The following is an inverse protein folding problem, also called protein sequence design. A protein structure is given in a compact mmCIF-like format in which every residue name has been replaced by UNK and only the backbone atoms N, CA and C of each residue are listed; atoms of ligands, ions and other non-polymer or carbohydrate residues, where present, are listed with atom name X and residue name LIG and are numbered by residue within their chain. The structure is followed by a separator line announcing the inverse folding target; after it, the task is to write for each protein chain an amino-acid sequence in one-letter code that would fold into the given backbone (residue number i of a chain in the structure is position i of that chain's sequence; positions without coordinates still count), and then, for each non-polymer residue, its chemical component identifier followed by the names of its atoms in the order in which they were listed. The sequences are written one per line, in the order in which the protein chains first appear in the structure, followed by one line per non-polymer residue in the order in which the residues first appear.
data_IF_063773577260
#
_entry.id   IF_063773577260
#
_cell.length_a   1.000
_cell.length_b   1.000
_cell.length_c   1.000
_cell.angle_alpha   90.00
_cell.angle_beta   90.00
_cell.angle_gamma   90.00
#
_symmetry.space_group_name_H-M   'P 1'
#
loop_
_entity.id
_entity.type
_entity.pdbx_description
1 polymer ?
#
# COMPACT_ATOMS: atom_id res chain seq x y z
N UNK A 1 4.80 3.56 23.29
CA UNK A 1 6.27 3.22 22.32
C UNK A 1 7.02 4.64 21.66
N UNK A 2 7.91 4.71 21.84
CA UNK A 2 8.94 6.10 21.65
C UNK A 2 9.61 5.58 20.59
N UNK A 3 9.05 6.61 19.91
CA UNK A 3 9.72 7.42 18.22
C UNK A 3 11.05 7.55 18.74
N UNK A 4 12.32 7.47 17.65
CA UNK A 4 13.30 8.11 17.93
C UNK A 4 13.34 8.97 16.80
N UNK A 5 14.35 10.32 16.98
CA UNK A 5 14.48 11.20 16.71
C UNK A 5 14.90 11.42 15.11
N UNK A 6 15.59 10.16 14.99
CA UNK A 6 15.70 9.29 13.58
C UNK A 6 14.49 9.02 12.13
N UNK A 7 13.84 8.00 13.13
CA UNK A 7 12.46 8.13 12.58
C UNK A 7 11.50 9.05 12.37
N UNK A 8 11.57 9.87 13.43
CA UNK A 8 10.60 11.32 13.35
C UNK A 8 11.25 12.28 12.22
N UNK A 9 12.49 12.47 12.23
CA UNK A 9 12.76 13.22 10.60
C UNK A 9 12.70 12.47 9.64
N UNK A 10 12.79 10.79 9.66
CA UNK A 10 12.49 10.40 7.85
C UNK A 10 11.26 10.03 7.94
N UNK A 11 10.14 10.06 8.78
CA UNK A 11 8.88 10.20 8.73
C UNK A 11 8.59 11.94 7.79
N UNK A 12 8.77 12.64 9.05
CA UNK A 12 8.43 14.11 8.45
C UNK A 12 9.48 14.46 6.68
N UNK A 13 10.42 13.47 6.31
CA UNK A 13 11.07 13.59 4.87
C UNK A 13 9.71 13.00 4.47
N UNK A 14 9.47 11.72 4.37
CA UNK A 14 8.72 11.21 3.80
C UNK A 14 7.64 11.57 3.55
N UNK A 15 6.71 12.27 4.35
CA UNK A 15 5.62 13.42 4.03
C UNK A 15 6.03 14.77 3.07
N UNK A 16 7.17 14.77 3.04
CA UNK A 16 7.66 16.12 2.29
C UNK A 16 7.94 15.53 0.94
N UNK A 17 8.62 14.64 0.34
CA UNK A 17 8.61 13.89 -0.36
C UNK A 17 7.43 13.86 -0.89
N UNK A 18 6.30 12.56 -0.69
CA UNK A 18 4.82 12.89 -1.20
C UNK A 18 4.17 14.12 -1.20
N UNK A 19 4.76 15.34 -0.84
CA UNK A 19 3.98 16.51 -1.55
C UNK A 19 4.97 17.39 -2.39
N UNK A 20 6.00 16.81 -2.36
CA UNK A 20 6.86 17.87 -3.27
C UNK A 20 6.97 16.75 -4.68
N UNK A 21 6.51 15.37 -4.85
CA UNK A 21 6.88 14.79 -6.14
C UNK A 21 5.98 14.20 -6.32
N UNK A 22 4.52 14.74 -6.56
CA UNK A 22 3.54 14.80 -7.36
C UNK A 22 2.34 13.55 -6.20
N UNK A 23 2.63 13.39 -5.11
CA UNK A 23 2.00 12.53 -4.67
C UNK A 23 1.02 13.01 -3.47
N UNK A 24 0.38 13.98 -3.84
CA UNK A 24 -0.14 15.00 -2.76
C UNK A 24 -1.47 14.62 -1.93
N UNK A 25 -2.22 13.63 -2.37
CA UNK A 25 -3.10 12.61 -2.31
C UNK A 25 -3.20 12.00 -0.49
N UNK A 26 -1.69 11.61 -0.78
CA UNK A 26 -0.74 10.95 0.62
C UNK A 26 0.05 12.01 0.93
N UNK A 27 -0.29 12.05 2.41
CA UNK A 27 0.31 12.46 3.45
C UNK A 27 0.96 10.93 5.06
N UNK A 28 1.50 12.03 5.85
CA UNK A 28 2.02 11.13 7.01
C UNK A 28 1.67 11.22 8.13
N UNK A 29 0.88 10.82 9.01
CA UNK A 29 0.11 11.34 10.09
C UNK A 29 0.63 11.01 11.56
N UNK A 30 0.67 12.08 12.63
CA UNK A 30 0.82 11.52 13.41
C UNK A 30 -0.51 11.38 14.71
N UNK A 31 -0.75 10.40 15.41
CA UNK A 31 -2.15 10.40 16.31
C UNK A 31 -1.22 10.53 18.13
N UNK A 32 -1.43 11.68 18.73
CA UNK A 32 -0.96 11.30 19.60
C UNK A 32 -1.02 10.55 20.95
N UNK A 33 -2.35 10.69 20.42
CA UNK A 33 -2.86 9.84 21.68
C UNK A 33 -2.72 8.04 21.95
N UNK A 34 -2.09 7.64 20.34
CA UNK A 34 -1.93 6.41 20.83
C UNK A 34 -0.33 6.37 20.25
N UNK A 35 0.59 7.33 20.10
CA UNK A 35 2.26 7.34 19.32
C UNK A 35 2.21 6.42 18.85
N UNK A 36 1.53 6.62 16.97
CA UNK A 36 1.26 6.11 15.88
C UNK A 36 1.58 7.25 14.96
N UNK A 37 2.42 6.26 14.07
CA UNK A 37 2.04 7.30 12.69
C UNK A 37 1.91 6.39 11.51
N UNK A 38 0.63 6.91 10.57
CA UNK A 38 0.25 6.36 9.79
C UNK A 38 0.34 6.94 8.06
N UNK A 39 0.74 6.43 6.83
CA UNK A 39 0.72 6.68 5.90
C UNK A 39 -0.57 7.16 5.70
N UNK A 40 -0.96 7.39 4.77
CA UNK A 40 -2.86 7.20 4.12
C UNK A 40 -3.15 8.54 3.30
N UNK A 41 -4.35 7.95 2.15
CA UNK A 41 -4.75 8.68 1.31
C UNK A 41 -5.65 8.43 0.21
N UNK A 42 -5.89 8.82 -0.75
CA UNK A 42 -7.01 8.63 -1.81
C UNK A 42 -6.92 8.15 -3.17
N UNK A 43 -6.24 7.33 -3.56
CA UNK A 43 -6.12 7.23 -5.20
C UNK A 43 -6.86 6.81 -5.75
N UNK A 44 -6.72 7.64 -7.00
CA UNK A 44 -7.85 7.36 -8.02
C UNK A 44 -7.18 6.50 -9.41
N UNK A 45 -7.57 6.16 -9.88
CA UNK A 45 -7.19 5.15 -10.67
C UNK A 45 -7.54 5.89 -12.22
N UNK A 46 -6.79 5.34 -13.33
CA UNK A 46 -7.00 6.27 -14.65
C UNK A 46 -8.43 5.93 -14.98
N UNK A 47 -9.46 5.15 -14.54
CA UNK A 47 -10.66 5.13 -14.94
C UNK A 47 -11.61 5.31 -14.21
N UNK A 48 -10.98 6.96 -13.11
CA UNK A 48 -11.82 7.70 -12.32
C UNK A 48 -12.17 6.98 -10.94
N UNK A 49 -11.95 5.48 -10.42
CA UNK A 49 -12.30 5.06 -9.49
C UNK A 49 -10.91 5.29 -8.19
N UNK A 50 -11.96 5.85 -6.86
CA UNK A 50 -10.97 5.97 -5.72
C UNK A 50 -11.06 5.18 -4.96
N UNK A 51 -9.51 4.60 -4.38
CA UNK A 51 -9.63 3.47 -3.20
C UNK A 51 -8.20 4.29 -2.20
N UNK A 52 -9.20 4.37 -1.13
CA UNK A 52 -8.46 4.83 -0.05
C UNK A 52 -7.19 3.68 0.54
N UNK A 53 -6.05 4.69 0.60
CA UNK A 53 -4.81 3.39 1.37
C UNK A 53 -4.77 3.94 2.53
N UNK A 54 -4.35 2.70 3.68
CA UNK A 54 -3.91 3.05 4.76
C UNK A 54 -2.56 2.52 5.14
N UNK A 55 -1.51 2.77 5.47
CA UNK A 55 -0.55 2.44 5.48
C UNK A 55 0.12 2.43 7.00
N UNK A 56 -0.15 1.78 7.83
CA UNK A 56 0.21 1.50 9.42
C UNK A 56 1.56 1.98 9.39
N UNK A 57 2.47 2.36 10.04
CA UNK A 57 3.82 3.15 10.25
C UNK A 57 4.53 2.04 11.23
N UNK A 58 4.89 1.06 11.05
CA UNK A 58 5.77 -0.05 12.35
C UNK A 58 6.60 0.55 12.91
N UNK A 59 6.93 -0.02 14.11
CA UNK A 59 7.70 0.77 15.38
C UNK A 59 9.16 0.39 14.70
N UNK A 60 9.36 -0.22 13.94
CA UNK A 60 10.99 -0.65 13.07
C UNK A 60 11.30 0.42 11.96
N UNK A 61 9.95 1.12 11.58
CA UNK A 61 10.81 1.78 10.38
C UNK A 61 11.70 2.48 10.86
N UNK A 62 12.70 2.67 9.78
CA UNK A 62 12.43 2.31 8.18
C UNK A 62 13.06 0.75 7.90
N UNK A 63 13.73 -0.03 8.92
CA UNK A 63 13.91 -1.01 8.42
C UNK A 63 12.99 -2.20 8.51
N UNK A 64 12.03 -1.98 9.67
CA UNK A 64 10.53 -2.67 8.67
C UNK A 64 10.00 -2.45 8.09
N UNK A 65 9.69 -3.52 7.13
CA UNK A 65 8.46 -3.14 6.04
C UNK A 65 7.05 -2.98 6.48
N UNK A 66 6.73 -1.84 6.02
CA UNK A 66 5.15 -1.11 6.19
C UNK A 66 4.25 -2.11 5.47
N UNK A 67 3.57 -2.31 6.37
CA UNK A 67 2.22 -2.77 5.43
C UNK A 67 1.21 -1.90 4.60
N UNK A 68 0.72 -2.45 3.51
CA UNK A 68 -0.05 -1.70 2.86
C UNK A 68 -1.97 -1.83 2.48
N UNK A 69 -2.73 -1.46 2.92
CA UNK A 69 -3.71 -2.16 2.91
C UNK A 69 -4.87 -0.98 2.27
N UNK A 70 -5.79 -1.29 1.72
CA UNK A 70 -7.29 -0.52 0.92
C UNK A 70 -8.03 -0.97 1.76
N UNK A 71 -8.61 0.29 2.26
CA UNK A 71 -9.84 0.28 3.42
C UNK A 71 -11.13 0.87 2.72
N UNK A 72 -11.10 1.03 1.71
CA UNK A 72 -12.09 1.49 0.98
C UNK A 72 -11.93 1.29 -0.29
N UNK A 73 -12.88 0.63 -1.07
CA UNK A 73 -14.29 0.23 -0.78
C UNK A 73 -14.21 -1.11 0.04
N UNK A 74 -14.55 -1.73 0.86
CA UNK A 74 -14.33 -3.34 2.01
C UNK A 74 -15.93 -3.40 1.63
N UNK A 75 -15.88 -5.05 1.14
CA UNK A 75 -15.09 -5.61 0.71
C UNK A 75 -14.67 -5.51 -0.84
N UNK A 76 -13.43 -5.56 -1.05
CA UNK A 76 -12.66 -5.20 -2.36
C UNK A 76 -13.06 -6.72 -3.50
N UNK A 77 -13.93 -6.88 -4.79
CA UNK A 77 -14.54 -7.65 -5.16
C UNK A 77 -13.42 -8.39 -6.32
N UNK A 78 -13.17 -9.25 -6.33
CA UNK A 78 -12.20 -9.72 -7.70
C UNK A 78 -13.26 -10.12 -8.74
N UNK A 79 -12.75 -10.37 -9.86
CA UNK A 79 -14.06 -10.31 -11.66
C UNK A 79 -14.54 -11.34 -10.86
N UNK A 80 -15.17 -12.55 -10.24
CA UNK A 80 -16.01 -13.12 -10.31
C UNK A 80 -16.84 -12.90 -8.48
N UNK A 81 -16.93 -11.26 -8.35
CA UNK A 81 -17.77 -11.01 -7.21
C UNK A 81 -17.34 -11.44 -6.05
N UNK A 82 -16.31 -12.35 -5.56
CA UNK A 82 -15.56 -12.36 -4.34
C UNK A 82 -14.69 -11.78 -3.56
N UNK A 83 -14.72 -11.63 -2.32
CA UNK A 83 -13.62 -11.01 -1.65
C UNK A 83 -12.57 -11.20 -1.54
N UNK A 84 -11.73 -10.08 -2.20
CA UNK A 84 -10.43 -10.80 -2.44
C UNK A 84 -9.77 -11.13 -0.79
N UNK A 85 -10.37 -10.33 0.18
CA UNK A 85 -9.59 -11.04 1.29
C UNK A 85 -9.99 -12.16 1.50
N UNK A 86 -11.13 -12.78 1.40
CA UNK A 86 -11.44 -14.09 1.60
C UNK A 86 -9.98 -15.14 1.09
N UNK A 87 -9.43 -14.84 0.02
CA UNK A 87 -8.13 -15.73 -0.61
C UNK A 87 -6.99 -15.93 0.53
N UNK A 88 -6.90 -14.95 1.32
CA UNK A 88 -5.88 -14.82 2.12
C UNK A 88 -4.38 -14.33 1.21
N UNK A 89 -3.00 -15.02 1.67
CA UNK A 89 -2.13 -14.97 0.65
C UNK A 89 -2.15 -15.30 -0.34
N UNK A 90 -2.35 -14.49 -1.66
CA UNK A 90 -2.84 -14.86 -3.24
C UNK A 90 -1.75 -14.19 -4.20
N UNK A 91 -1.10 -15.51 -4.94
CA UNK A 91 0.21 -15.32 -5.86
C UNK A 91 -0.83 -14.36 -6.77
N UNK A 92 -1.97 -15.12 -7.80
CA UNK A 92 -2.88 -14.45 -8.69
C UNK A 92 -3.11 -12.73 -8.16
N UNK A 93 -3.41 -12.58 -7.35
CA UNK A 93 -3.93 -10.98 -7.01
C UNK A 93 -3.15 -10.05 -6.39
N UNK A 94 -1.74 -10.52 -6.33
CA UNK A 94 -0.17 -10.44 -5.52
C UNK A 94 -0.85 -9.56 -4.38
N UNK A 95 -1.86 -10.26 -3.24
CA UNK A 95 -1.79 -10.12 -1.90
C UNK A 95 -1.13 -10.77 -0.71
N UNK A 96 -1.36 -9.99 0.41
CA UNK A 96 -0.63 -10.79 1.52
C UNK A 96 -1.56 -10.97 2.47
N UNK A 97 -1.45 -11.25 3.27
CA UNK A 97 -2.44 -11.42 4.46
C UNK A 97 -3.35 -10.85 4.46
N UNK A 98 -5.13 -10.57 4.88
CA UNK A 98 -5.51 -9.46 5.05
C UNK A 98 -5.79 -8.59 6.76
N UNK A 99 -5.68 -7.93 6.91
CA UNK A 99 -6.08 -7.29 8.04
C UNK A 99 -7.34 -8.07 8.49
N UNK A 100 -7.22 -8.08 9.98
CA UNK A 100 -9.07 -8.87 10.46
C UNK A 100 -9.91 -8.04 10.59
N UNK A 101 -9.77 -6.76 9.95
CA UNK A 101 -11.27 -6.02 9.46
C UNK A 101 -11.58 -6.31 8.11
N UNK A 102 -10.93 -6.96 7.38
CA UNK A 102 -11.33 -7.48 5.77
C UNK A 102 -10.34 -6.61 4.79
N UNK A 103 -9.31 -5.75 5.39
CA UNK A 103 -8.73 -4.67 4.19
C UNK A 103 -7.69 -5.74 3.60
N UNK A 104 -7.66 -5.28 2.42
CA UNK A 104 -6.93 -6.27 0.97
C UNK A 104 -5.75 -6.10 1.43
N UNK A 105 -4.38 -6.48 1.81
CA UNK A 105 -2.81 -5.66 1.69
C UNK A 105 -2.47 -5.99 0.55
N UNK A 106 -2.15 -5.32 -0.33
CA UNK A 106 -0.88 -5.46 -1.25
C UNK A 106 0.40 -5.53 -0.54
N UNK A 107 1.09 -6.47 -1.85
CA UNK A 107 2.09 -6.93 -1.67
C UNK A 107 2.82 -5.86 -2.47
N UNK A 108 3.24 -4.62 -1.96
CA UNK A 108 3.98 -3.84 -2.71
C UNK A 108 5.67 -4.02 -2.56
N UNK A 109 6.41 -4.89 -1.89
CA UNK A 109 7.47 -5.26 -1.62
C UNK A 109 7.90 -6.64 -1.10
N UNK A 110 8.60 -7.36 -1.90
CA UNK A 110 9.03 -8.65 -1.12
C UNK A 110 9.77 -8.39 -0.07
N UNK A 111 9.23 -9.25 1.27
CA UNK A 111 10.02 -8.74 2.76
C UNK A 111 11.56 -8.81 2.65
N UNK A 112 12.49 -10.09 1.54
CA UNK A 112 13.39 -10.40 0.97
C UNK A 112 14.52 -8.93 0.04
N UNK A 113 13.45 -8.03 -0.25
CA UNK A 113 13.93 -7.05 -1.21
C UNK A 113 14.24 -5.24 -0.28
N UNK A 114 13.25 -5.50 0.82
CA UNK A 114 12.47 -4.48 1.75
C UNK A 114 14.09 -4.12 2.00
N UNK A 115 14.38 -2.77 2.30
CA UNK A 115 15.51 -2.21 2.99
C UNK A 115 15.16 -0.78 3.19
N UNK A 116 15.69 -0.53 4.86
CA UNK A 116 15.60 1.32 5.27
C UNK A 116 15.77 2.51 3.81
N UNK A 117 16.43 1.85 3.14
CA UNK A 117 16.59 3.56 2.05
C UNK A 117 14.99 3.47 0.86
N UNK A 118 14.54 2.38 0.93
CA UNK A 118 13.00 2.45 0.21
C UNK A 118 12.09 3.54 0.79
N UNK A 119 12.02 4.36 -0.03
CA UNK A 119 10.93 5.59 0.89
C UNK A 119 9.57 5.55 1.00
N UNK A 120 8.56 5.75 0.85
CA UNK A 120 7.15 5.91 1.21
C UNK A 120 6.53 6.31 -0.07
N UNK A 121 7.10 7.05 -0.73
CA UNK A 121 6.83 7.51 -2.18
C UNK A 121 6.37 6.24 -2.97
N UNK A 122 7.67 5.24 -3.16
CA UNK A 122 7.77 3.87 -3.82
C UNK A 122 7.06 3.04 -3.48
N UNK A 123 6.36 2.77 -2.15
CA UNK A 123 5.15 2.02 -1.81
C UNK A 123 4.50 2.42 -2.22
N UNK A 124 3.68 4.22 -2.32
CA UNK A 124 2.50 4.27 -3.07
C UNK A 124 2.62 4.02 -4.26
N UNK A 125 3.18 4.25 -5.15
CA UNK A 125 3.47 4.39 -6.47
C UNK A 125 3.60 2.83 -6.99
N UNK A 126 3.51 1.94 -6.20
CA UNK A 126 3.65 0.09 -6.63
C UNK A 126 2.03 -0.17 -5.98
N UNK A 127 1.54 0.71 -4.78
CA UNK A 127 0.31 0.28 -5.30
C UNK A 127 -0.98 1.02 -5.71
N UNK A 128 -0.82 1.99 -6.49
CA UNK A 128 -1.46 2.68 -7.10
C UNK A 128 -1.22 1.75 -8.91
N UNK A 129 -0.32 1.00 -8.94
CA UNK A 129 0.41 0.46 -10.12
C UNK A 129 -0.51 -0.98 -10.09
N UNK A 130 -0.38 -1.42 -8.58
CA UNK A 130 -1.49 -2.49 -8.46
C UNK A 130 -3.34 -2.38 -8.15
N UNK A 131 -3.72 -1.23 -8.30
CA UNK A 131 -4.63 -0.61 -8.70
C UNK A 131 -4.63 -0.61 -9.75
N UNK A 132 -4.01 -0.10 -10.76
CA UNK A 132 -4.08 -0.21 -11.95
C UNK A 132 -4.39 -1.83 -12.82
N UNK A 133 -3.32 -2.66 -11.82
CA UNK A 133 -3.30 -3.67 -12.31
C UNK A 133 -5.27 -4.39 -12.29
N UNK A 134 -5.35 -3.93 -11.01
CA UNK A 134 -7.03 -4.39 -10.60
C UNK A 134 -7.89 -3.99 -11.51
N UNK A 135 -7.81 -2.90 -11.94
CA UNK A 135 -8.71 -2.45 -12.88
C UNK A 135 -8.77 -3.66 -13.95
N UNK A 136 -7.66 -3.92 -14.69
CA UNK A 136 -7.57 -4.45 -15.83
C UNK A 136 -7.98 -6.05 -15.61
N UNK A 137 -7.88 -6.89 -14.20
CA UNK A 137 -7.89 -7.64 -13.92
C UNK A 137 -9.30 -7.97 -13.89
N UNK A 138 -10.37 -6.69 -13.15
CA UNK A 138 -11.79 -6.79 -13.49
C UNK A 138 -12.33 -6.59 -15.08
N UNK A 139 -12.05 -6.26 -15.92
CA UNK A 139 -11.93 -5.99 -17.26
C UNK A 139 -12.20 -7.08 -18.11
N UNK A 140 -10.93 -8.05 -18.09
CA UNK A 140 -10.59 -9.14 -18.36
C UNK A 140 -11.02 -10.52 -18.10
N UNK A 141 -10.62 -10.83 -16.68
CA UNK A 141 -10.74 -12.03 -15.83
C UNK A 141 -9.62 -12.60 -15.43
N UNK A 142 -8.19 -11.70 -15.90
CA UNK A 142 -7.21 -12.79 -16.11
C UNK A 142 -6.40 -12.30 -14.64
N UNK A 143 -5.56 -13.27 -14.02
CA UNK A 143 -4.79 -12.89 -12.56
C UNK A 143 -4.51 -11.41 -12.61
N UNK A 144 -4.27 -11.14 -11.82
CA UNK A 144 -3.87 -9.11 -11.68
C UNK A 144 -2.04 -9.94 -11.52
N UNK A 145 -1.83 -10.75 -11.31
CA UNK A 145 -0.40 -10.88 -11.19
C UNK A 145 0.09 -10.94 -12.49
N UNK A 146 -0.46 -11.31 -13.72
CA UNK A 146 -0.19 -11.09 -15.22
C UNK A 146 0.02 -9.52 -15.68
N UNK A 147 -0.44 -8.68 -14.81
CA UNK A 147 -0.37 -7.23 -14.82
C UNK A 147 1.23 -6.50 -14.16
N UNK A 148 1.08 -6.99 -12.87
CA UNK A 148 2.05 -6.76 -12.05
C UNK A 148 3.44 -7.25 -12.32
N UNK A 149 4.21 -7.78 -13.12
CA UNK A 149 5.55 -8.37 -13.56
C UNK A 149 6.06 -7.33 -13.13
N UNK A 150 6.41 -6.69 -14.25
CA UNK A 150 7.08 -5.06 -13.74
C UNK A 150 7.48 -4.45 -12.71
N UNK A 151 6.34 -4.78 -11.61
CA UNK A 151 6.44 -4.26 -9.97
C UNK A 151 7.73 -5.12 -9.42
N UNK A 152 7.91 -6.14 -9.63
CA UNK A 152 8.62 -7.47 -9.16
C UNK A 152 10.15 -6.90 -9.53
N UNK A 153 9.77 -6.88 -10.63
CA UNK A 153 12.12 -6.38 -11.43
C UNK A 153 12.01 -5.25 -10.94
N UNK A 154 11.56 -4.55 -10.65
CA UNK A 154 11.88 -3.17 -10.53
C UNK A 154 11.73 -2.98 -8.84
N UNK A 155 11.63 -3.89 -7.98
CA UNK A 155 11.76 -3.64 -6.63
C UNK A 155 13.13 -3.87 -5.73
#
# INVERSE_FOLDING_TARGET
MTWTMAQRQRLALAHQILQNEGFTQFGVYHYPASDTYNAAGTATTSVGKNYHLFCPIPSGYPTERPSLYITDPNPLLNFHRAAISRLGVSHAMHTLEPHAAGWVQICHWRAARWHAGIVLQKVFLKAMLWLEAYEQHLATGRDLADFVGIMQETA
#
